data_IF_398707285504
#
_entry.id   IF_398707285504
#
_cell.length_a   1.000
_cell.length_b   1.000
_cell.length_c   1.000
_cell.angle_alpha   90.00
_cell.angle_beta   90.00
_cell.angle_gamma   90.00
#
_symmetry.space_group_name_H-M   'P 1'
#
loop_
_entity.id
_entity.type
_entity.pdbx_description
1 polymer ?
#
# COMPACT_ATOMS: atom_id res chain seq x y z
N UNK A 1 -15.02 21.42 2.22
CA UNK A 1 -14.11 19.83 2.76
C UNK A 1 -14.75 18.94 3.04
N UNK A 2 -15.62 18.39 4.36
CA UNK A 2 -15.94 16.76 4.55
C UNK A 2 -17.05 16.15 2.88
N UNK A 3 -17.65 17.14 2.65
CA UNK A 3 -17.97 16.44 1.11
C UNK A 3 -17.54 15.78 -0.09
N UNK A 4 -16.13 16.24 -0.39
CA UNK A 4 -14.44 15.75 -1.25
C UNK A 4 -14.28 14.76 -0.39
N UNK A 5 -14.23 14.89 1.04
CA UNK A 5 -13.56 13.14 1.68
C UNK A 5 -14.59 12.04 1.48
N UNK A 6 -15.76 12.89 1.24
CA UNK A 6 -16.94 11.28 1.39
C UNK A 6 -16.60 10.91 0.25
N UNK A 7 -17.28 11.67 -1.13
CA UNK A 7 -16.83 11.63 -2.49
C UNK A 7 -15.72 11.05 -2.95
N UNK A 8 -14.47 11.11 -2.76
CA UNK A 8 -13.03 10.56 -2.86
C UNK A 8 -13.43 9.06 -1.87
N UNK A 9 -13.67 8.99 -0.58
CA UNK A 9 -14.07 7.58 0.38
C UNK A 9 -15.23 6.99 -0.68
N UNK A 10 -15.96 7.39 -1.18
CA UNK A 10 -16.94 6.91 -2.10
C UNK A 10 -16.47 5.96 -3.64
N UNK A 11 -15.84 6.95 -3.96
CA UNK A 11 -15.16 6.60 -5.44
C UNK A 11 -14.10 5.20 -5.11
N UNK A 12 -13.15 5.82 -4.28
CA UNK A 12 -12.23 4.85 -3.96
C UNK A 12 -12.73 3.48 -3.33
N UNK A 13 -13.70 3.22 -2.39
CA UNK A 13 -14.65 2.33 -2.20
C UNK A 13 -15.33 1.33 -3.27
N UNK A 14 -16.16 2.31 -3.77
CA UNK A 14 -16.93 1.70 -5.22
C UNK A 14 -16.39 1.67 -6.23
N UNK A 15 -15.13 1.95 -6.51
CA UNK A 15 -14.52 1.66 -7.52
C UNK A 15 -12.91 1.38 -8.19
N UNK A 16 -12.10 1.86 -6.86
CA UNK A 16 -10.93 1.29 -6.87
C UNK A 16 -10.42 -0.07 -6.23
N UNK A 17 -11.27 -0.10 -4.93
CA UNK A 17 -10.75 -1.13 -4.50
C UNK A 17 -11.80 -2.81 -5.40
N UNK A 18 -12.72 -2.55 -6.19
CA UNK A 18 -12.81 -3.68 -6.43
C UNK A 18 -12.35 -4.01 -7.82
N UNK A 19 -11.70 -2.85 -8.40
CA UNK A 19 -10.87 -3.24 -9.59
C UNK A 19 -9.84 -3.85 -9.39
N UNK A 20 -9.18 -3.94 -8.03
CA UNK A 20 -8.19 -4.09 -7.16
C UNK A 20 -8.01 -5.56 -6.74
N UNK A 21 -9.69 -5.55 -6.70
CA UNK A 21 -9.57 -7.01 -5.23
C UNK A 21 -9.38 -8.10 -5.89
N UNK A 22 -9.47 -8.30 -7.29
CA UNK A 22 -8.91 -9.92 -8.07
C UNK A 22 -7.61 -9.97 -8.31
N UNK A 23 -6.87 -8.75 -8.65
CA UNK A 23 -5.34 -8.65 -9.31
C UNK A 23 -5.18 -8.87 -7.83
N UNK A 24 -5.38 -8.54 -6.20
CA UNK A 24 -4.67 -8.35 -5.54
C UNK A 24 -4.82 -10.08 -4.97
N UNK A 25 -5.91 -10.60 -5.26
CA UNK A 25 -6.48 -12.12 -4.75
C UNK A 25 -5.34 -13.28 -5.48
N UNK A 26 -5.83 -13.00 -6.50
CA UNK A 26 -4.61 -13.77 -7.65
C UNK A 26 -3.04 -13.44 -6.84
N UNK A 27 -2.50 -12.28 -6.86
CA UNK A 27 -1.46 -12.08 -6.35
C UNK A 27 -1.08 -12.56 -4.94
N UNK A 28 -1.68 -12.25 -4.10
CA UNK A 28 -1.75 -13.60 -3.10
C UNK A 28 -2.18 -14.80 -2.65
N UNK A 29 -3.07 -15.29 -3.73
CA UNK A 29 -3.05 -16.71 -4.03
C UNK A 29 -1.74 -17.30 -4.56
N UNK A 30 -1.09 -16.69 -5.22
CA UNK A 30 0.21 -17.28 -5.79
C UNK A 30 1.20 -17.75 -4.73
N UNK A 31 1.33 -16.79 -3.62
CA UNK A 31 2.50 -16.74 -2.74
C UNK A 31 2.08 -16.77 -1.24
N UNK A 32 1.08 -16.93 -0.74
CA UNK A 32 0.37 -17.33 0.51
C UNK A 32 -0.21 -19.03 0.63
N UNK A 33 -0.38 -20.00 1.31
CA UNK A 33 -0.38 -21.06 1.41
C UNK A 33 -0.80 -20.88 3.24
N UNK A 34 -1.87 -22.44 3.10
CA UNK A 34 -2.75 -22.01 4.47
C UNK A 34 -1.41 -22.74 5.35
N UNK A 35 -1.80 -22.28 6.27
CA UNK A 35 -0.60 -22.86 7.55
C UNK A 35 0.87 -21.56 8.26
N UNK A 36 0.76 -20.14 6.90
CA UNK A 36 1.74 -19.35 6.73
C UNK A 36 1.06 -18.26 7.53
N UNK A 37 1.74 -18.36 8.83
CA UNK A 37 1.12 -16.94 9.60
C UNK A 37 1.97 -15.44 9.22
N UNK A 38 0.54 -14.86 9.04
CA UNK A 38 0.64 -13.56 8.24
C UNK A 38 0.81 -12.58 9.16
N UNK A 39 1.51 -11.59 9.26
CA UNK A 39 1.26 -10.38 10.06
C UNK A 39 0.81 -9.37 8.60
N UNK A 40 -0.32 -8.45 8.53
CA UNK A 40 -1.23 -7.93 7.84
C UNK A 40 -0.32 -6.03 8.54
N UNK A 41 0.78 -5.66 8.17
CA UNK A 41 1.29 -4.42 8.23
C UNK A 41 0.49 -3.05 7.58
N UNK A 42 -0.03 -2.69 9.14
CA UNK A 42 -1.09 -1.69 8.15
C UNK A 42 -1.72 -1.69 7.77
N UNK A 43 -3.06 -2.58 7.64
CA UNK A 43 -4.28 -3.17 7.43
C UNK A 43 -5.37 -2.43 7.53
N UNK A 44 -5.25 -1.24 8.11
CA UNK A 44 -6.55 -0.31 8.04
C UNK A 44 -8.19 -0.73 8.36
N UNK A 45 -8.74 -0.87 7.66
CA UNK A 45 -10.09 -1.64 7.78
C UNK A 45 -10.28 -2.99 7.57
N UNK A 46 -9.08 -3.87 7.65
CA UNK A 46 -9.23 -4.82 7.61
C UNK A 46 -9.62 -5.54 6.24
N UNK A 47 -10.17 -5.01 5.31
CA UNK A 47 -10.48 -5.66 3.86
C UNK A 47 -9.93 -6.74 3.37
N UNK A 48 -8.18 -7.04 3.52
CA UNK A 48 -7.45 -7.72 2.76
C UNK A 48 -7.46 -9.18 4.45
N UNK A 49 -8.07 -9.33 5.18
CA UNK A 49 -8.29 -9.73 5.81
C UNK A 49 -8.28 -11.73 5.54
N UNK A 50 -9.91 -11.22 4.54
CA UNK A 50 -10.39 -12.33 3.29
C UNK A 50 -9.30 -12.81 2.84
N UNK A 51 -8.20 -12.68 2.25
CA UNK A 51 -7.56 -13.26 1.58
C UNK A 51 -6.62 -14.59 2.43
N UNK A 52 -6.40 -14.65 3.85
CA UNK A 52 -6.05 -15.51 4.63
C UNK A 52 -7.34 -16.03 5.36
N UNK A 53 -6.87 -16.99 5.85
CA UNK A 53 -7.40 -17.82 6.91
C UNK A 53 -6.98 -17.28 7.82
N UNK A 54 -8.26 -17.07 9.02
CA UNK A 54 -8.53 -16.34 10.04
C UNK A 54 -7.40 -16.77 10.83
N UNK A 55 -7.02 -17.98 10.88
CA UNK A 55 -6.08 -18.61 12.02
C UNK A 55 -4.60 -18.18 11.57
N UNK A 56 -4.38 -17.85 10.49
CA UNK A 56 -2.93 -17.72 10.38
C UNK A 56 -2.92 -15.78 10.26
N UNK A 57 -3.81 -14.99 10.68
CA UNK A 57 -3.63 -13.63 10.12
C UNK A 57 -3.95 -13.04 11.06
N UNK A 58 -2.60 -11.80 10.92
CA UNK A 58 -3.16 -10.94 11.86
C UNK A 58 -2.88 -9.43 11.56
N UNK A 59 -3.87 -8.81 11.60
CA UNK A 59 -4.18 -7.31 10.93
C UNK A 59 -3.48 -6.33 12.08
N UNK A 60 -2.38 -5.43 11.70
CA UNK A 60 -2.01 -4.82 12.52
C UNK A 60 -2.21 -2.87 11.82
N UNK A 61 -2.65 -2.01 13.51
CA UNK A 61 -2.78 -0.77 12.72
C UNK A 61 -2.29 -0.16 14.16
N UNK A 62 -1.79 1.43 13.56
CA UNK A 62 -1.63 2.29 14.77
C UNK A 62 -3.39 3.17 15.35
N UNK A 63 -4.06 3.47 14.28
CA UNK A 63 -4.99 3.47 14.56
C UNK A 63 -6.54 2.50 15.49
N UNK A 64 -6.13 2.86 16.68
CA UNK A 64 -7.26 2.38 17.41
C UNK A 64 -8.94 1.74 17.16
N UNK A 65 -9.10 3.23 16.91
CA UNK A 65 -10.62 3.39 15.94
C UNK A 65 -10.91 2.41 15.34
N UNK A 66 -9.66 1.68 14.17
CA UNK A 66 -9.66 1.05 12.90
C UNK A 66 -9.47 -0.43 13.26
N UNK A 67 -8.88 -0.65 14.42
CA UNK A 67 -8.88 -1.41 14.80
C UNK A 67 -9.95 -2.25 15.51
N UNK A 68 -10.48 -1.23 16.19
CA UNK A 68 -11.76 -2.18 16.83
C UNK A 68 -13.07 -2.08 15.69
N UNK A 69 -12.90 -1.35 15.19
CA UNK A 69 -14.15 -0.99 13.52
C UNK A 69 -13.47 -2.48 13.01
N UNK A 70 -12.61 -2.63 12.57
CA UNK A 70 -12.15 -4.00 11.79
C UNK A 70 -12.41 -5.06 12.87
N UNK A 71 -12.04 -5.46 13.91
CA UNK A 71 -12.77 -6.68 14.74
C UNK A 71 -14.18 -6.23 14.58
N UNK A 72 -15.01 -5.47 14.80
CA UNK A 72 -16.48 -5.58 14.53
C UNK A 72 -16.77 -6.10 13.53
N UNK A 73 -16.01 -5.72 12.54
CA UNK A 73 -16.81 -6.12 10.62
C UNK A 73 -16.35 -7.61 10.61
N UNK A 74 -15.24 -7.91 11.13
CA UNK A 74 -14.64 -9.45 10.81
C UNK A 74 -13.98 -10.10 11.86
N UNK A 75 -15.18 -10.42 12.53
CA UNK A 75 -15.03 -11.33 14.13
C UNK A 75 -14.17 -12.75 14.33
N UNK A 76 -14.15 -13.03 12.84
CA UNK A 76 -13.32 -14.04 12.98
C UNK A 76 -11.88 -13.88 12.74
N UNK A 77 -11.95 -12.69 12.35
CA UNK A 77 -9.68 -12.52 12.28
C UNK A 77 -9.34 -11.71 13.15
N UNK A 78 -8.07 -11.63 13.94
CA UNK A 78 -7.24 -11.16 14.69
C UNK A 78 -6.75 -9.54 14.14
N UNK A 79 -7.20 -8.21 14.88
CA UNK A 79 -6.69 -7.32 14.68
C UNK A 79 -6.14 -6.50 15.99
N UNK A 80 -4.76 -6.15 16.17
CA UNK A 80 -4.16 -5.68 17.08
C UNK A 80 -3.23 -3.95 16.74
N UNK A 81 -3.37 -3.45 17.74
CA UNK A 81 -2.95 -2.13 17.80
C UNK A 81 -1.90 -2.25 17.98
N UNK A 82 -0.44 -1.59 16.89
CA UNK A 82 0.86 -1.25 16.92
C UNK A 82 1.40 0.07 17.37
N UNK A 83 2.70 0.23 18.20
CA UNK A 83 3.03 1.24 18.33
C UNK A 83 3.20 2.04 16.92
N UNK A 84 3.78 3.17 16.53
CA UNK A 84 4.00 3.77 15.75
C UNK A 84 5.66 3.78 16.01
N UNK A 85 6.61 3.13 14.18
CA UNK A 85 7.72 3.06 14.99
C UNK A 85 8.37 4.12 14.18
N UNK A 86 8.89 4.89 14.97
CA UNK A 86 9.74 6.24 14.59
C UNK A 86 10.91 6.21 15.41
N UNK A 87 11.36 5.47 15.99
CA UNK A 87 13.18 5.59 17.05
C UNK A 87 12.84 3.80 17.20
N UNK A 88 14.52 4.03 17.46
CA UNK A 88 15.17 2.66 17.30
C UNK A 88 15.04 1.49 19.05
N UNK A 89 14.08 2.51 19.56
CA UNK A 89 13.57 1.82 20.79
C UNK A 89 11.97 1.10 20.67
N UNK A 90 11.60 2.14 19.50
CA UNK A 90 10.25 1.40 18.98
C UNK A 90 10.24 -0.22 18.54
N UNK A 91 9.68 -1.17 19.51
CA UNK A 91 9.37 -2.64 18.73
C UNK A 91 7.71 -3.18 18.69
N UNK A 92 7.57 -3.85 17.52
CA UNK A 92 6.57 -4.77 17.14
C UNK A 92 6.52 -5.27 18.42
N UNK A 93 5.33 -5.86 18.52
CA UNK A 93 5.05 -6.60 19.70
C UNK A 93 5.10 -8.45 19.69
N UNK A 94 5.54 -8.72 18.77
CA UNK A 94 5.70 -10.04 18.38
C UNK A 94 7.16 -10.59 18.17
N UNK A 95 7.35 -11.63 18.99
CA UNK A 95 8.72 -12.18 19.08
C UNK A 95 9.31 -12.39 17.77
N UNK A 96 10.89 -12.52 17.98
CA UNK A 96 11.35 -12.60 16.82
C UNK A 96 10.83 -14.37 16.33
N UNK A 97 11.08 -14.30 14.48
CA UNK A 97 10.98 -15.17 14.13
C UNK A 97 9.25 -15.54 14.42
N UNK A 98 8.30 -14.57 14.21
CA UNK A 98 6.91 -15.60 14.51
C UNK A 98 5.89 -15.19 13.13
N UNK A 99 6.54 -14.62 12.19
CA UNK A 99 5.82 -14.81 10.78
C UNK A 99 6.47 -15.66 9.70
N UNK A 100 5.92 -16.21 9.06
CA UNK A 100 6.40 -16.30 7.59
C UNK A 100 5.91 -15.44 6.22
N UNK A 101 4.97 -14.19 6.63
CA UNK A 101 4.73 -13.60 5.84
C UNK A 101 4.76 -11.89 6.35
N UNK A 102 5.23 -11.12 6.36
CA UNK A 102 4.52 -9.68 6.29
C UNK A 102 4.00 -9.31 5.16
N UNK A 103 2.43 -9.01 4.95
CA UNK A 103 2.15 -8.63 3.89
C UNK A 103 1.80 -6.45 4.28
N UNK A 104 1.84 -5.60 3.01
CA UNK A 104 2.03 -4.64 3.28
C UNK A 104 0.85 -4.41 1.67
N UNK A 105 -0.45 -3.31 2.28
CA UNK A 105 -1.04 -3.27 1.17
C UNK A 105 -1.41 -1.84 1.00
N UNK A 106 -0.60 -1.01 0.51
CA UNK A 106 -0.99 0.61 0.27
C UNK A 106 -0.93 0.94 1.50
N UNK A 107 0.67 0.64 2.34
CA UNK A 107 0.94 1.28 3.29
C UNK A 107 2.22 2.62 3.29
N UNK A 108 3.18 1.91 2.84
CA UNK A 108 4.49 2.29 3.14
C UNK A 108 4.46 3.95 2.69
N UNK A 109 3.91 4.09 1.43
CA UNK A 109 3.55 5.69 1.48
C UNK A 109 3.05 6.62 1.94
N UNK A 110 2.34 6.31 3.12
CA UNK A 110 2.23 7.29 4.11
C UNK A 110 3.14 7.16 5.03
N UNK A 111 4.59 6.22 5.31
CA UNK A 111 5.02 6.71 5.89
C UNK A 111 6.49 6.77 5.43
N UNK A 112 7.45 8.01 6.31
CA UNK A 112 8.65 8.73 5.49
C UNK A 112 9.82 7.54 5.72
N UNK A 113 10.75 7.90 5.10
CA UNK A 113 11.91 6.94 4.69
C UNK A 113 12.81 6.48 5.81
N UNK A 114 12.81 7.34 7.00
CA UNK A 114 13.59 7.26 8.25
C UNK A 114 12.46 6.14 9.10
N UNK A 115 11.22 6.01 9.19
CA UNK A 115 10.62 5.19 9.24
C UNK A 115 10.40 4.16 9.30
N UNK A 116 10.46 4.15 7.87
CA UNK A 116 10.20 2.56 7.13
C UNK A 116 11.54 1.83 7.10
N UNK A 117 12.84 2.00 7.26
CA UNK A 117 14.14 1.86 7.53
C UNK A 117 13.89 1.05 8.70
N UNK A 118 13.19 1.52 10.02
CA UNK A 118 13.05 1.10 11.56
C UNK A 118 11.86 0.22 11.52
N UNK A 119 10.95 -0.05 10.85
CA UNK A 119 10.08 -1.03 10.35
C UNK A 119 10.51 -2.30 9.28
N UNK A 120 11.49 -1.80 8.49
CA UNK A 120 12.42 -2.99 7.91
C UNK A 120 13.18 -4.25 8.77
N UNK A 121 13.96 -2.84 9.74
CA UNK A 121 14.51 -3.57 10.74
C UNK A 121 13.49 -4.72 11.84
N UNK A 122 12.07 -4.07 11.62
CA UNK A 122 11.68 -4.81 12.69
C UNK A 122 10.75 -6.34 12.51
N UNK A 123 10.53 -5.92 11.04
CA UNK A 123 10.24 -7.02 9.86
C UNK A 123 11.32 -8.16 9.44
N UNK A 124 12.37 -7.66 9.69
CA UNK A 124 13.50 -8.71 9.82
C UNK A 124 13.79 -9.65 11.06
N UNK A 125 12.87 -8.57 11.81
CA UNK A 125 13.26 -9.38 13.14
C UNK A 125 12.26 -10.77 13.37
N UNK A 126 10.68 -9.91 12.98
CA UNK A 126 9.70 -10.77 13.04
C UNK A 126 9.48 -11.90 11.92
N UNK A 127 10.16 -11.77 10.93
CA UNK A 127 10.03 -12.85 10.24
C UNK A 127 11.02 -13.89 10.24
N UNK A 128 10.36 -15.46 10.25
CA UNK A 128 10.90 -16.23 10.35
C UNK A 128 12.26 -16.50 9.41
N UNK A 129 13.47 -17.20 9.14
CA UNK A 129 14.69 -17.29 8.40
C UNK A 129 14.05 -17.36 6.81
N UNK A 130 13.12 -18.02 6.55
CA UNK A 130 12.41 -18.03 5.16
C UNK A 130 11.13 -17.36 5.21
N UNK A 131 10.76 -16.30 6.48
CA UNK A 131 10.09 -15.18 5.82
C UNK A 131 9.96 -14.74 4.63
N UNK A 132 8.75 -13.97 4.80
CA UNK A 132 9.00 -12.81 3.05
C UNK A 132 8.13 -11.74 3.29
N UNK A 133 8.36 -10.53 2.71
CA UNK A 133 7.24 -9.40 2.55
C UNK A 133 6.75 -9.53 1.45
N UNK A 134 5.25 -9.51 1.59
CA UNK A 134 4.69 -9.76 0.57
C UNK A 134 4.17 -8.07 0.30
N UNK A 135 3.98 -7.50 -0.94
CA UNK A 135 3.32 -6.09 -0.89
C UNK A 135 2.88 -5.14 -2.08
N UNK A 136 2.31 -4.65 -1.92
CA UNK A 136 1.44 -3.76 -3.19
C UNK A 136 0.93 -2.44 -2.54
N UNK A 137 2.05 -1.68 -3.24
CA UNK A 137 2.18 -0.04 -3.10
C UNK A 137 2.20 1.01 -4.51
N UNK A 138 1.36 1.82 -4.18
CA UNK A 138 1.60 2.58 -5.83
C UNK A 138 3.20 3.40 -5.96
N UNK A 139 3.42 2.89 -7.23
CA UNK A 139 4.89 3.56 -7.25
C UNK A 139 4.78 4.24 -8.80
N UNK A 140 5.44 5.26 -8.89
CA UNK A 140 5.73 6.30 -9.63
C UNK A 140 6.49 5.57 -11.01
N UNK A 141 6.21 5.42 -12.00
CA UNK A 141 6.93 4.08 -13.26
C UNK A 141 7.63 5.59 -14.21
N UNK A 142 8.25 5.43 -14.72
CA UNK A 142 9.23 6.14 -15.41
C UNK A 142 8.68 6.24 -17.30
N UNK A 143 8.46 7.28 -18.05
CA UNK A 143 7.52 7.38 -18.69
C UNK A 143 5.70 7.20 -18.85
N UNK A 144 5.52 7.41 -17.27
CA UNK A 144 3.99 7.06 -17.43
C UNK A 144 4.02 8.58 -16.79
N UNK A 145 3.64 9.54 -17.20
CA UNK A 145 3.52 10.83 -16.71
C UNK A 145 2.42 11.45 -16.11
N UNK A 146 0.93 10.81 -17.07
CA UNK A 146 -0.63 10.40 -16.81
C UNK A 146 -0.71 9.94 -15.55
N UNK A 147 -0.21 9.02 -15.47
CA UNK A 147 -0.75 8.27 -13.72
C UNK A 147 -0.44 8.85 -12.80
N UNK A 148 1.39 9.01 -12.91
CA UNK A 148 2.41 9.31 -11.95
C UNK A 148 1.61 10.96 -11.33
N UNK A 149 1.47 11.55 -12.67
CA UNK A 149 0.35 13.15 -12.10
C UNK A 149 -0.60 12.99 -11.36
N UNK A 150 -1.70 11.66 -11.97
CA UNK A 150 -2.57 11.59 -11.13
C UNK A 150 -3.01 10.70 -9.91
N UNK A 151 -1.38 9.74 -9.83
CA UNK A 151 -1.27 9.92 -8.05
C UNK A 151 -0.68 10.83 -7.33
N UNK A 152 -0.08 11.59 -7.37
CA UNK A 152 0.30 12.32 -7.08
C UNK A 152 -0.76 13.35 -6.55
N UNK A 153 -1.86 13.94 -7.81
CA UNK A 153 -2.68 14.19 -7.30
C UNK A 153 -3.62 14.04 -5.93
N UNK A 154 -4.28 12.89 -6.52
CA UNK A 154 -5.48 11.64 -5.31
C UNK A 154 -4.95 11.22 -4.35
N UNK A 155 -3.89 10.51 -4.39
CA UNK A 155 -3.34 9.74 -3.35
C UNK A 155 -3.28 10.88 -2.01
N UNK A 156 -3.69 9.96 -1.17
CA UNK A 156 -3.37 10.70 0.22
C UNK A 156 -2.04 10.36 0.84
N UNK A 157 -1.33 9.58 0.25
CA UNK A 157 0.18 8.76 0.78
C UNK A 157 1.03 10.62 0.11
N UNK A 158 1.84 10.28 1.30
CA UNK A 158 3.22 12.04 1.24
C UNK A 158 4.18 11.52 0.73
N UNK A 159 4.93 10.04 0.22
CA UNK A 159 5.86 9.43 0.00
C UNK A 159 5.57 8.04 -0.96
N UNK A 160 5.20 8.29 -2.37
CA UNK A 160 5.10 7.41 -3.24
C UNK A 160 6.49 7.76 -3.76
N UNK A 161 6.88 6.96 -3.73
CA UNK A 161 8.50 6.32 -4.48
C UNK A 161 8.30 6.61 -6.03
N UNK A 162 9.33 6.35 -6.87
CA UNK A 162 9.79 6.12 -8.20
C UNK A 162 10.60 4.51 -7.65
N UNK A 163 10.08 3.18 -8.67
CA UNK A 163 9.98 2.13 -8.37
C UNK A 163 11.19 1.71 -7.94
N UNK A 164 12.87 2.44 -8.42
CA UNK A 164 13.43 1.92 -8.07
C UNK A 164 14.37 2.73 -7.09
N UNK A 165 13.69 3.97 -6.16
CA UNK A 165 13.96 3.77 -4.92
C UNK A 165 13.34 3.48 -3.92
N UNK A 166 11.76 2.65 -3.95
CA UNK A 166 11.57 1.44 -3.13
C UNK A 166 12.46 0.18 -3.46
N UNK A 167 12.97 -0.49 -4.48
CA UNK A 167 14.23 -1.15 -4.09
C UNK A 167 15.32 -0.90 -3.56
N UNK A 168 15.94 0.45 -3.67
CA UNK A 168 17.29 0.85 -3.49
C UNK A 168 16.45 0.83 -1.70
N UNK A 169 15.35 1.08 -1.10
CA UNK A 169 15.41 1.33 0.10
C UNK A 169 14.76 -0.19 0.79
N UNK A 170 14.24 -1.41 -0.18
CA UNK A 170 14.22 -2.35 0.77
C UNK A 170 15.89 -3.08 0.80
N UNK A 171 16.27 -2.90 -0.62
CA UNK A 171 18.26 -3.21 -0.57
C UNK A 171 19.16 -2.78 0.74
N UNK A 172 18.29 -1.47 0.87
CA UNK A 172 19.84 -0.91 2.45
C UNK A 172 19.00 -1.87 3.74
N UNK A 173 18.31 -2.09 3.78
CA UNK A 173 17.54 -3.04 5.15
C UNK A 173 18.01 -4.46 4.94
N UNK A 174 18.92 -5.05 3.91
CA UNK A 174 19.14 -6.08 3.31
C UNK A 174 18.22 -7.55 3.23
N UNK A 175 16.91 -6.87 2.30
CA UNK A 175 16.03 -7.23 1.62
C UNK A 175 16.43 -7.41 0.16
N UNK A 176 16.18 -8.46 -0.66
CA UNK A 176 16.19 -8.44 -1.81
C UNK A 176 14.72 -9.01 -2.42
N UNK A 177 14.50 -7.98 -3.53
CA UNK A 177 12.99 -7.70 -4.61
C UNK A 177 13.22 -8.40 -5.63
N UNK A 178 12.08 -10.14 -5.16
CA UNK A 178 12.36 -11.28 -5.60
C UNK A 178 11.34 -11.26 -6.90
N UNK A 179 10.38 -10.37 -6.88
CA UNK A 179 9.10 -10.75 -7.94
C UNK A 179 8.35 -9.05 -8.21
N UNK A 180 9.01 -8.90 -9.16
CA UNK A 180 8.15 -7.42 -9.84
C UNK A 180 6.98 -7.64 -11.04
N UNK A 181 5.49 -7.00 -10.27
CA UNK A 181 4.76 -7.05 -11.59
C UNK A 181 4.27 -5.65 -11.40
N UNK A 182 3.94 -4.84 -12.47
CA UNK A 182 3.14 -3.73 -12.29
C UNK A 182 1.90 -3.58 -12.73
N UNK A 183 0.45 -3.57 -11.65
CA UNK A 183 -0.47 -3.60 -12.26
C UNK A 183 -1.20 -2.70 -12.18
N UNK A 184 -1.67 -1.91 -14.01
CA UNK A 184 -2.55 -0.86 -14.20
C UNK A 184 -3.65 -0.39 -13.43
N UNK A 185 -4.22 0.08 -12.70
CA UNK A 185 -5.71 0.67 -12.61
C UNK A 185 -6.05 2.22 -12.82
N UNK A 186 -7.33 2.15 -13.63
CA UNK A 186 -7.42 3.88 -13.41
C UNK A 186 -6.82 4.50 -13.04
N UNK A 187 -5.53 4.75 -13.55
CA UNK A 187 -4.56 5.73 -13.45
C UNK A 187 -3.41 5.63 -12.42
N UNK A 188 -3.99 4.58 -11.83
CA UNK A 188 -3.07 4.11 -10.62
C UNK A 188 -1.99 2.90 -11.34
N UNK A 189 -0.37 3.03 -10.92
CA UNK A 189 0.70 2.12 -11.09
C UNK A 189 0.71 1.33 -10.10
N UNK A 190 0.17 0.19 -9.38
CA UNK A 190 0.43 -0.35 -8.39
C UNK A 190 1.47 -1.51 -8.47
N UNK A 191 2.57 -1.45 -7.94
CA UNK A 191 3.89 -2.28 -8.33
C UNK A 191 3.46 -3.30 -6.72
N UNK A 192 3.27 -4.49 -7.49
CA UNK A 192 3.22 -6.17 -6.39
C UNK A 192 4.76 -6.58 -6.86
N UNK A 193 4.82 -6.98 -5.33
CA UNK A 193 6.55 -7.60 -4.93
C UNK A 193 6.32 -8.41 -3.69
N UNK A 194 7.79 -9.48 -3.96
CA UNK A 194 8.21 -10.48 -2.57
C UNK A 194 9.24 -9.91 -2.78
N UNK A 195 9.55 -9.97 -1.34
CA UNK A 195 10.80 -9.55 -0.96
C UNK A 195 11.47 -10.34 -0.03
N UNK A 196 12.62 -11.25 0.18
CA UNK A 196 12.99 -12.40 1.22
C UNK A 196 14.86 -11.36 1.77
N UNK A 197 14.18 -11.55 3.18
CA UNK A 197 15.83 -11.21 3.62
C UNK A 197 17.21 -11.85 3.09
N UNK A 198 17.93 -11.08 2.86
CA UNK A 198 19.16 -11.46 2.25
C UNK A 198 20.49 -11.22 3.53
N UNK A 199 21.49 -11.76 3.31
CA UNK A 199 22.82 -11.91 3.97
C UNK A 199 23.58 -10.54 3.38
N UNK A 200 23.43 -10.23 1.92
CA UNK A 200 24.24 -8.77 1.19
C UNK A 200 23.84 -7.73 2.63
N UNK A 201 25.59 -6.96 2.38
CA UNK A 201 25.88 -5.94 2.87
C UNK A 201 24.82 -5.24 2.69
N UNK A 202 23.94 -4.38 3.37
CA UNK A 202 22.92 -3.03 3.55
C UNK A 202 23.69 -1.70 2.67
N UNK A 203 22.43 -1.64 1.67
CA UNK A 203 23.63 -0.25 0.76
C UNK A 203 23.12 1.07 1.61
N UNK A 204 23.59 1.83 1.31
CA UNK A 204 23.32 3.26 1.59
C UNK A 204 22.08 3.67 0.93
N UNK A 205 21.02 3.87 1.08
CA UNK A 205 19.92 4.52 0.50
C UNK A 205 19.72 6.36 0.65
N UNK A 206 20.53 6.71 -0.56
CA UNK A 206 19.79 8.07 -0.62
C UNK A 206 18.94 8.29 -1.32
N UNK A 207 17.96 8.87 -0.17
CA UNK A 207 16.42 9.20 0.08
C UNK A 207 17.14 10.58 -0.68
N UNK A 208 17.09 10.55 -2.53
CA UNK A 208 16.54 11.99 -2.98
C UNK A 208 15.18 12.50 -2.75
N UNK A 209 15.93 14.11 -1.99
CA UNK A 209 14.82 14.72 -1.85
C UNK A 209 13.58 14.33 -3.20
N UNK A 210 12.81 13.92 -2.30
CA UNK A 210 11.20 13.68 -3.08
C UNK A 210 11.01 15.23 -3.61
N UNK A 211 11.35 15.86 -4.62
CA UNK A 211 11.15 16.81 -5.33
C UNK A 211 10.02 17.44 -5.46
N UNK A 212 8.87 16.00 -5.39
CA UNK A 212 7.70 16.05 -6.25
C UNK A 212 6.76 16.70 -5.46
N UNK A 213 6.71 16.92 -4.35
CA UNK A 213 6.03 17.32 -3.38
C UNK A 213 6.25 19.04 -3.10
N UNK A 214 7.62 19.17 -3.94
CA UNK A 214 7.82 21.10 -3.85
C UNK A 214 7.16 21.67 -4.85
N UNK A 215 6.84 20.73 -6.10
CA UNK A 215 6.03 21.22 -7.59
C UNK A 215 4.70 21.50 -6.84
N UNK A 216 4.18 20.57 -6.24
CA UNK A 216 2.77 20.81 -5.47
C UNK A 216 2.20 22.12 -4.67
N UNK A 217 3.24 22.16 -3.62
CA UNK A 217 2.42 23.23 -2.91
C UNK A 217 1.69 24.68 -3.45
N UNK A 218 2.75 25.01 -4.69
CA UNK A 218 1.78 25.79 -5.74
C UNK A 218 0.53 25.63 -6.24
N UNK A 219 0.51 24.21 -6.61
CA UNK A 219 -1.04 23.84 -7.27
C UNK A 219 -1.46 23.38 -6.36
N UNK A 220 -1.59 23.55 -4.78
CA UNK A 220 -2.62 23.33 -4.23
C UNK A 220 -3.76 24.28 -4.64
N UNK A 221 -3.86 25.17 -4.71
CA UNK A 221 -5.21 26.26 -5.35
C UNK A 221 -5.57 25.93 -6.65
N UNK A 222 -4.38 25.51 -7.73
CA UNK A 222 -4.73 24.39 -8.71
C UNK A 222 -5.19 23.21 -8.64
N UNK A 223 -4.99 22.67 -7.24
CA UNK A 223 -5.58 21.53 -6.98
C UNK A 223 -6.84 21.30 -6.64
N UNK A 224 -7.72 22.67 -6.34
CA UNK A 224 -9.04 22.49 -5.90
C UNK A 224 -9.73 22.58 -7.58
N UNK A 225 -9.28 23.17 -8.51
CA UNK A 225 -9.54 23.44 -9.81
C UNK A 225 -9.33 21.95 -10.52
N UNK A 226 -8.32 21.46 -10.40
CA UNK A 226 -7.42 20.77 -11.26
C UNK A 226 -8.24 19.18 -10.76
N UNK A 227 -8.90 18.99 -9.56
CA UNK A 227 -9.58 17.95 -9.14
C UNK A 227 -10.67 17.81 -9.67
N UNK A 228 -11.43 18.83 -10.16
CA UNK A 228 -12.88 19.20 -10.45
C UNK A 228 -12.70 18.51 -12.08
N UNK A 229 -11.50 19.42 -12.70
CA UNK A 229 -11.39 18.87 -14.57
C UNK A 229 -11.46 17.42 -14.21
N UNK A 230 -10.39 17.10 -13.84
CA UNK A 230 -10.01 14.74 -13.45
C UNK A 230 -11.47 14.65 -13.24
N UNK A 231 -12.22 14.65 -11.92
CA UNK A 231 -13.90 14.32 -11.88
C UNK A 231 -14.37 14.82 -13.05
N UNK A 232 -14.21 15.79 -13.52
CA UNK A 232 -15.66 16.01 -14.73
C UNK A 232 -15.21 15.13 -16.03
N UNK A 233 -13.83 15.16 -16.45
CA UNK A 233 -13.14 14.21 -17.22
C UNK A 233 -13.72 12.63 -17.03
N UNK A 234 -13.75 12.30 -15.70
CA UNK A 234 -13.54 10.77 -15.48
C UNK A 234 -15.14 10.83 -15.39
N UNK A 235 -15.81 11.02 -15.01
CA UNK A 235 -17.44 11.41 -15.37
C UNK A 235 -17.63 11.56 -16.57
N UNK A 236 -17.66 12.22 -17.19
CA UNK A 236 -17.78 12.13 -19.06
C UNK A 236 -17.57 10.63 -19.63
N UNK A 237 -15.87 10.38 -18.85
CA UNK A 237 -15.90 8.94 -19.49
C UNK A 237 -16.64 7.74 -18.91
N UNK A 238 -17.24 8.18 -18.04
CA UNK A 238 -18.41 6.84 -17.11
C UNK A 238 -19.62 6.96 -18.10
N UNK A 239 -20.31 8.22 -18.00
CA UNK A 239 -21.05 8.57 -19.25
C UNK A 239 -21.09 7.86 -20.49
N UNK A 240 -19.79 8.13 -21.23
CA UNK A 240 -19.68 7.44 -22.47
C UNK A 240 -19.65 6.18 -22.60
N UNK A 241 -18.55 5.53 -21.01
CA UNK A 241 -19.04 4.03 -20.64
C UNK A 241 -20.45 3.34 -20.48
N UNK A 242 -20.78 3.81 -20.30
CA UNK A 242 -22.18 3.19 -19.71
C UNK A 242 -23.35 3.93 -21.09
N UNK A 243 -23.28 4.77 -21.61
CA UNK A 243 -23.90 4.93 -23.24
C UNK A 243 -23.18 3.51 -24.15
N UNK A 244 -22.30 3.41 -23.89
CA UNK A 244 -21.81 2.15 -25.25
C UNK A 244 -22.00 1.09 -24.60
N UNK A 245 -22.60 0.42 -23.97
CA UNK A 245 -23.11 -0.30 -23.03
C UNK A 245 -24.93 -0.66 -22.99
N UNK A 246 -25.44 0.61 -22.74
CA UNK A 246 -26.76 0.31 -23.37
C UNK A 246 -27.04 0.40 -25.04
N UNK A 247 -26.31 1.21 -25.91
CA UNK A 247 -26.26 1.49 -26.78
C UNK A 247 -25.73 -0.15 -27.59
N UNK A 248 -25.31 -1.69 -27.25
CA UNK A 248 -24.94 -2.25 -27.41
C UNK A 248 -25.87 -3.30 -26.99
N UNK A 249 -26.74 -3.34 -26.46
CA UNK A 249 -28.02 -3.90 -26.12
C UNK A 249 -29.12 -3.84 -27.24
#
# INVERSE_FOLDING_TARGET
MKIFEKLETLAYKNIVVPLQGRTTFDFVGEHYKEGMKVLDFGCGTGSNSKLFNPEDYIGSEVDSSRVESSGKKYPKYKFEKIPIINSSKDKLPWKDNSFDMVFISLCLHHINAKSCKLIFKEFRRVLKSNGKILGIEPALIDGKYFSNIIMNILDAGDYILPLNKYKEMYKSESFTTTHINVVKTFGYNLWQYSSVATDEEPTEFKNGKTQIRKITKPFHLLGLYGKWVVLIFLGYKLIDLLVNMFSSM
#
